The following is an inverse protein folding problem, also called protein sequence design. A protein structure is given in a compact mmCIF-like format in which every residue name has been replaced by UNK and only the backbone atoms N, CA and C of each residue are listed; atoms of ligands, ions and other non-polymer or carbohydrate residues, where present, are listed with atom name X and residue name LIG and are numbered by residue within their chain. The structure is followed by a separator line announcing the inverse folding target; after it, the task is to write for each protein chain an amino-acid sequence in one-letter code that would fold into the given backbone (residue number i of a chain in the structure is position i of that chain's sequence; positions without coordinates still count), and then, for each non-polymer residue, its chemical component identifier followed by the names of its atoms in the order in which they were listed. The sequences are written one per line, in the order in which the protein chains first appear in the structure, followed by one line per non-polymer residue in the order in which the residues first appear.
data_IF_660304966853
#
_entry.id   IF_660304966853
#
_cell.length_a   1.000
_cell.length_b   1.000
_cell.length_c   1.000
_cell.angle_alpha   90.00
_cell.angle_beta   90.00
_cell.angle_gamma   90.00
#
_symmetry.space_group_name_H-M   'P 1'
#
loop_
_entity.id
_entity.type
_entity.pdbx_description
1 polymer ?
#
# COMPACT_ATOMS: atom_id res chain seq x y z
N UNK A 1 11.87 25.93 14.29
CA UNK A 1 12.04 25.34 13.39
C UNK A 1 11.10 24.84 12.87
N UNK A 2 10.34 24.89 12.01
CA UNK A 2 9.02 24.39 11.30
C UNK A 2 9.22 22.89 10.99
N UNK A 3 10.03 22.15 10.70
CA UNK A 3 10.03 21.01 10.33
C UNK A 3 10.87 19.97 11.15
N UNK A 4 10.45 18.78 11.17
CA UNK A 4 11.68 18.18 12.41
C UNK A 4 12.45 17.28 10.82
N UNK A 5 13.65 17.02 10.67
CA UNK A 5 14.12 15.91 9.40
C UNK A 5 14.96 15.03 9.95
N UNK A 6 14.94 14.17 9.29
CA UNK A 6 15.49 12.73 9.75
C UNK A 6 15.68 12.11 8.02
N UNK A 7 16.04 10.90 8.12
CA UNK A 7 17.05 10.22 7.01
C UNK A 7 15.86 8.81 6.51
N UNK A 8 15.87 8.42 5.39
CA UNK A 8 15.01 6.84 5.65
C UNK A 8 15.86 5.85 5.95
N UNK A 9 17.25 5.62 6.68
CA UNK A 9 17.62 4.96 7.39
C UNK A 9 17.93 5.20 8.90
N UNK A 10 17.59 6.46 9.33
CA UNK A 10 17.04 6.76 10.64
C UNK A 10 16.36 5.45 11.49
N UNK A 11 16.98 5.70 12.93
CA UNK A 11 16.63 4.99 14.19
C UNK A 11 15.19 5.62 14.27
N UNK A 12 14.11 4.96 15.74
CA UNK A 12 13.15 6.13 16.19
C UNK A 12 13.43 7.51 16.25
N UNK A 13 12.92 8.05 16.31
CA UNK A 13 12.54 9.61 16.54
C UNK A 13 11.74 9.82 17.61
N UNK A 14 12.32 10.62 18.80
CA UNK A 14 11.34 10.98 20.05
C UNK A 14 10.25 11.75 19.16
N UNK A 15 8.85 11.38 19.55
CA UNK A 15 7.52 12.62 18.90
C UNK A 15 7.75 13.80 19.94
N UNK A 16 8.26 14.00 21.07
CA UNK A 16 8.51 15.60 21.68
C UNK A 16 9.50 16.36 20.90
N UNK A 17 10.52 16.07 19.97
CA UNK A 17 11.52 16.61 19.30
C UNK A 17 10.55 17.28 18.09
N UNK A 18 9.41 16.46 17.27
CA UNK A 18 8.47 17.28 16.12
C UNK A 18 7.56 18.49 16.87
N UNK A 19 8.16 19.60 15.89
CA UNK A 19 7.13 20.57 16.27
C UNK A 19 5.83 20.69 15.80
N UNK A 20 4.88 21.32 16.89
CA UNK A 20 3.58 21.36 16.83
C UNK A 20 3.37 22.82 16.29
N UNK A 21 2.56 22.83 15.21
CA UNK A 21 2.45 24.65 14.81
C UNK A 21 1.08 24.57 14.81
N UNK A 22 0.77 25.93 14.61
CA UNK A 22 -0.71 26.41 14.05
C UNK A 22 -1.33 25.61 13.22
N UNK A 23 -2.47 25.25 13.01
CA UNK A 23 -2.80 24.70 11.30
C UNK A 23 -2.31 25.60 10.17
N UNK A 24 -2.90 27.04 10.49
CA UNK A 24 -2.59 28.11 9.03
C UNK A 24 -0.96 27.87 9.09
N UNK A 25 -0.21 27.60 9.86
CA UNK A 25 1.32 27.99 9.83
C UNK A 25 2.02 26.97 9.18
N UNK A 26 1.22 25.16 9.47
CA UNK A 26 1.31 24.11 9.27
C UNK A 26 0.67 23.95 7.94
N UNK A 27 0.08 24.60 7.28
CA UNK A 27 -0.42 24.69 5.93
C UNK A 27 0.20 25.22 5.20
N UNK A 28 0.50 26.71 5.48
CA UNK A 28 1.68 26.93 4.43
C UNK A 28 3.01 26.65 4.11
N UNK A 29 3.34 25.70 5.44
CA UNK A 29 4.55 24.84 5.59
C UNK A 29 4.66 23.66 4.62
N UNK A 30 3.25 23.46 4.34
CA UNK A 30 3.31 21.61 3.45
C UNK A 30 2.88 22.32 2.34
N UNK A 31 2.46 23.60 1.83
CA UNK A 31 1.98 24.09 0.66
C UNK A 31 3.41 24.38 -0.06
N UNK A 32 4.43 25.07 0.86
CA UNK A 32 5.62 25.52 0.55
C UNK A 32 6.22 24.35 0.03
N UNK A 33 6.75 22.99 0.99
CA UNK A 33 7.10 21.96 0.45
C UNK A 33 6.94 21.38 -0.57
N UNK A 34 5.65 21.18 -1.19
CA UNK A 34 4.66 20.15 -2.02
C UNK A 34 4.81 20.84 -3.01
N UNK A 35 5.11 22.47 -3.34
CA UNK A 35 5.42 23.38 -4.68
C UNK A 35 6.93 22.78 -4.85
N UNK A 36 7.72 21.80 -4.37
CA UNK A 36 9.07 22.01 -5.07
C UNK A 36 8.76 20.57 -5.44
N UNK A 37 8.94 20.02 -6.84
CA UNK A 37 8.40 18.79 -7.20
C UNK A 37 9.66 17.91 -7.17
N UNK A 38 10.30 17.60 -6.20
CA UNK A 38 11.44 16.74 -5.53
C UNK A 38 10.75 16.60 -3.99
N UNK A 39 9.64 16.96 -3.31
CA UNK A 39 9.13 16.66 -2.42
C UNK A 39 7.95 16.34 -2.42
N UNK A 40 7.50 14.88 -1.96
CA UNK A 40 5.83 14.15 -2.11
C UNK A 40 5.59 13.96 -0.62
N UNK A 41 4.52 14.07 -0.61
CA UNK A 41 3.81 13.84 1.27
C UNK A 41 3.61 11.80 1.08
N UNK A 42 4.42 11.57 1.85
CA UNK A 42 4.90 9.97 2.52
C UNK A 42 3.32 9.91 2.97
N UNK A 43 2.91 10.31 4.08
CA UNK A 43 1.96 10.11 5.17
C UNK A 43 1.00 11.53 5.37
N UNK A 44 0.41 11.66 5.78
CA UNK A 44 -0.76 12.47 6.72
C UNK A 44 -1.93 11.83 7.44
N UNK A 45 -2.12 11.72 9.17
CA UNK A 45 -2.61 10.95 9.65
C UNK A 45 -2.95 11.59 10.91
N UNK A 46 -4.11 11.40 12.01
CA UNK A 46 -4.20 12.20 13.20
C UNK A 46 -4.23 11.32 14.29
N UNK A 47 -3.69 11.28 15.15
CA UNK A 47 -3.54 10.17 16.53
C UNK A 47 -4.70 11.12 17.71
N UNK A 48 -5.09 10.15 18.56
CA UNK A 48 -5.84 11.07 19.88
C UNK A 48 -5.20 11.23 20.71
N UNK A 49 -4.82 12.20 21.25
CA UNK A 49 -4.23 12.52 22.64
C UNK A 49 -5.12 13.30 23.62
N UNK A 50 -6.24 13.41 23.41
CA UNK A 50 -7.42 13.94 24.19
C UNK A 50 -8.50 13.22 23.30
N UNK A 51 -9.99 13.41 24.68
CA UNK A 51 -11.30 12.85 23.93
C UNK A 51 -11.92 13.72 22.49
N UNK A 52 -11.10 14.81 22.21
CA UNK A 52 -12.13 15.36 21.34
C UNK A 52 -10.52 16.30 20.67
N UNK A 53 -9.06 15.90 21.13
CA UNK A 53 -7.88 16.37 20.44
C UNK A 53 -7.34 15.46 19.47
N UNK A 54 -6.80 15.91 18.09
CA UNK A 54 -6.22 14.82 17.39
C UNK A 54 -4.60 15.64 17.53
N UNK A 55 -3.75 14.70 17.51
CA UNK A 55 -2.25 15.35 16.97
C UNK A 55 -2.36 14.96 15.85
N UNK A 56 -1.96 15.77 14.35
CA UNK A 56 -1.95 15.18 12.89
C UNK A 56 -0.56 15.37 12.80
N UNK A 57 0.14 14.27 12.57
CA UNK A 57 1.46 14.40 11.53
C UNK A 57 1.34 14.00 10.27
N UNK A 58 2.42 15.20 9.63
CA UNK A 58 2.18 14.84 8.10
C UNK A 58 3.90 14.58 7.75
N UNK A 59 4.19 13.85 6.82
CA UNK A 59 5.64 13.28 6.49
C UNK A 59 5.78 13.51 5.06
N UNK A 60 7.10 14.46 4.75
CA UNK A 60 7.35 15.23 3.42
C UNK A 60 8.39 14.01 3.25
N UNK A 61 8.36 13.35 2.16
CA UNK A 61 9.86 12.93 1.65
C UNK A 61 10.38 14.13 1.19
N UNK A 62 11.99 14.31 0.98
CA UNK A 62 12.47 15.12 -0.24
C UNK A 62 13.27 14.12 -1.47
N UNK A 63 13.06 13.53 -2.72
CA UNK A 63 13.95 12.62 -2.97
C UNK A 63 15.40 13.41 -3.86
N UNK A 64 15.73 14.24 -3.73
CA UNK A 64 17.51 15.18 -4.05
C UNK A 64 18.06 14.97 -2.68
N UNK A 65 17.11 15.88 -1.67
CA UNK A 65 17.97 15.64 -0.31
C UNK A 65 17.98 13.77 0.22
N UNK A 66 17.14 13.51 -0.06
CA UNK A 66 17.27 12.31 0.12
C UNK A 66 16.49 12.20 2.27
N UNK A 67 15.73 13.46 2.49
CA UNK A 67 15.32 13.03 4.01
C UNK A 67 14.17 13.15 3.85
N UNK A 68 13.64 12.89 5.34
CA UNK A 68 11.92 12.76 5.58
C UNK A 68 11.84 14.15 6.62
N UNK A 69 10.69 14.81 6.27
CA UNK A 69 10.64 16.38 6.90
C UNK A 69 9.21 15.61 7.60
N UNK A 70 9.49 15.96 9.18
CA UNK A 70 7.96 16.04 9.85
C UNK A 70 7.35 16.73 10.69
N UNK A 71 5.99 17.60 10.19
CA UNK A 71 5.81 18.45 11.35
C UNK A 71 4.30 18.02 11.82
N UNK A 72 4.01 18.65 12.76
CA UNK A 72 2.64 18.43 13.53
C UNK A 72 2.23 19.23 13.86
N UNK A 73 0.26 19.30 13.77
CA UNK A 73 -0.58 20.42 14.17
C UNK A 73 -1.32 19.57 15.47
N UNK A 74 -1.85 20.49 16.69
CA UNK A 74 -3.11 19.68 17.09
C UNK A 74 -4.71 20.35 16.79
N UNK A 75 -5.39 19.69 16.74
CA UNK A 75 -6.84 20.38 16.30
C UNK A 75 -7.69 19.34 17.16
N UNK A 76 -8.81 20.44 17.79
CA UNK A 76 -10.25 19.82 18.28
C UNK A 76 -11.09 19.50 17.02
N UNK A 77 -11.48 18.59 16.50
CA UNK A 77 -12.20 17.39 15.60
C UNK A 77 -13.64 17.85 15.76
N UNK A 78 -14.25 18.38 16.16
CA UNK A 78 -15.77 19.21 16.42
C UNK A 78 -16.04 20.29 16.23
N UNK A 79 -15.01 20.95 16.59
CA UNK A 79 -15.33 22.71 16.49
C UNK A 79 -14.56 23.23 15.17
N UNK A 80 -13.50 23.13 14.50
CA UNK A 80 -12.87 23.37 13.27
C UNK A 80 -13.02 22.64 12.19
N UNK A 81 -13.03 23.70 11.25
CA UNK A 81 -13.17 23.81 9.65
C UNK A 81 -11.91 24.30 9.37
N UNK A 82 -10.79 22.98 8.08
CA UNK A 82 -9.71 23.39 7.81
C UNK A 82 -9.56 24.03 6.79
N UNK A 83 -8.96 24.84 5.94
CA UNK A 83 -8.67 24.83 4.87
C UNK A 83 -7.66 23.46 4.22
N UNK A 84 -8.44 23.01 3.12
CA UNK A 84 -7.90 21.50 2.59
C UNK A 84 -6.70 21.61 1.59
N UNK A 85 -5.70 20.90 2.07
CA UNK A 85 -4.68 21.06 0.98
C UNK A 85 -5.00 19.82 -0.12
N UNK A 86 -6.14 19.49 -0.33
CA UNK A 86 -6.25 18.85 -1.44
C UNK A 86 -6.78 19.61 -2.71
N UNK A 87 -7.37 21.07 -2.37
CA UNK A 87 -7.29 21.58 -2.98
C UNK A 87 -6.41 22.40 -4.07
N UNK A 88 -5.10 22.47 -3.63
CA UNK A 88 -3.44 22.30 -4.23
C UNK A 88 -3.22 21.11 -4.54
N UNK A 89 -3.26 20.12 -3.69
CA UNK A 89 -2.32 18.82 -3.95
C UNK A 89 -2.87 17.88 -4.21
N UNK A 90 -3.30 17.07 -4.97
CA UNK A 90 -4.42 16.07 -5.02
C UNK A 90 -3.88 14.56 -4.54
N UNK A 91 -2.31 14.60 -4.16
CA UNK A 91 -2.36 13.75 -3.33
C UNK A 91 -2.33 13.78 -2.14
N UNK A 92 -2.57 14.56 -1.19
CA UNK A 92 -3.19 15.06 -0.12
C UNK A 92 -4.90 14.38 0.02
N UNK A 93 -5.44 13.76 -0.87
CA UNK A 93 -6.62 13.74 -0.80
C UNK A 93 -7.08 12.14 -0.27
N UNK A 94 -6.65 10.85 -0.58
CA UNK A 94 -6.27 10.20 0.28
C UNK A 94 -6.69 10.31 2.08
N UNK A 95 -5.90 11.32 2.15
CA UNK A 95 -5.10 10.98 3.51
C UNK A 95 -6.54 12.32 4.76
N UNK A 96 -6.52 13.63 3.89
CA UNK A 96 -7.44 14.11 4.41
C UNK A 96 -9.35 13.44 4.16
N UNK A 97 -9.70 12.63 3.29
CA UNK A 97 -10.59 11.53 3.53
C UNK A 97 -10.27 10.86 4.83
N UNK A 98 -9.59 10.13 4.66
CA UNK A 98 -9.35 9.15 5.79
C UNK A 98 -9.41 10.02 7.05
N UNK A 99 -8.80 10.94 7.02
CA UNK A 99 -9.31 11.57 8.59
C UNK A 99 -10.45 11.92 8.60
N UNK A 100 -11.32 12.65 7.50
CA UNK A 100 -12.95 12.80 7.90
C UNK A 100 -13.67 11.93 8.12
N UNK A 101 -12.98 10.80 7.18
CA UNK A 101 -13.66 9.54 8.06
C UNK A 101 -13.50 9.14 9.15
N UNK A 102 -12.73 8.70 9.82
CA UNK A 102 -12.15 8.12 11.04
C UNK A 102 -12.59 9.00 12.29
N UNK A 103 -12.45 11.02 11.78
CA UNK A 103 -12.72 11.15 12.83
C UNK A 103 -13.66 12.54 12.72
N UNK A 104 -13.58 12.74 11.53
CA UNK A 104 -14.94 13.65 11.66
C UNK A 104 -14.50 15.22 11.26
N UNK A 105 -12.84 15.61 11.14
CA UNK A 105 -12.52 16.40 10.70
C UNK A 105 -12.95 16.71 9.54
N UNK A 106 -13.59 18.33 8.89
CA UNK A 106 -13.87 18.99 8.37
C UNK A 106 -13.11 19.85 7.97
N UNK A 107 -13.08 19.63 6.44
CA UNK A 107 -11.80 20.47 5.42
C UNK A 107 -12.52 20.84 4.78
N UNK A 108 -12.69 22.88 4.64
CA UNK A 108 -13.09 24.09 3.45
C UNK A 108 -13.00 23.57 2.04
N UNK A 109 -14.04 23.16 1.12
CA UNK A 109 -13.81 22.50 0.15
C UNK A 109 -12.86 21.94 -0.58
N UNK A 110 -12.52 20.88 -0.04
CA UNK A 110 -12.24 19.58 0.03
C UNK A 110 -12.88 18.68 -1.53
N UNK A 111 -12.51 18.53 -2.31
CA UNK A 111 -12.92 17.88 -3.58
C UNK A 111 -13.10 16.45 -3.19
N UNK A 112 -14.37 15.84 -4.12
CA UNK A 112 -14.57 14.70 -3.88
C UNK A 112 -15.02 14.22 -2.39
N UNK A 113 -15.48 15.15 -1.80
CA UNK A 113 -15.78 14.84 -0.13
C UNK A 113 -16.04 13.53 0.16
N UNK A 114 -15.96 12.40 -0.14
CA UNK A 114 -16.85 11.10 -0.18
C UNK A 114 -16.16 10.12 0.76
N UNK A 115 -16.47 9.15 1.65
CA UNK A 115 -15.95 7.81 2.26
C UNK A 115 -15.08 7.30 1.62
N UNK A 116 -13.77 6.65 2.27
CA UNK A 116 -12.85 5.82 1.16
C UNK A 116 -13.56 4.21 1.85
N UNK A 117 -13.82 4.12 2.93
CA UNK A 117 -14.10 2.91 2.89
C UNK A 117 -15.70 2.22 3.72
N UNK A 118 -16.22 3.41 4.02
CA UNK A 118 -17.48 3.41 4.49
C UNK A 118 -17.68 2.61 5.85
N UNK A 119 -17.02 2.87 6.68
CA UNK A 119 -16.70 1.60 7.64
C UNK A 119 -17.72 1.78 8.72
N UNK A 120 -18.36 0.87 8.94
CA UNK A 120 -19.39 1.08 10.19
C UNK A 120 -19.55 1.92 11.55
N UNK A 121 -18.30 2.08 11.96
CA UNK A 121 -18.10 3.00 12.89
C UNK A 121 -17.55 4.55 12.20
N UNK A 122 -17.58 4.67 11.00
CA UNK A 122 -17.23 6.16 10.50
C UNK A 122 -17.85 7.14 11.20
N UNK A 123 -17.07 8.39 11.51
CA UNK A 123 -17.88 9.44 11.88
C UNK A 123 -19.32 10.39 10.86
N UNK A 124 -18.90 9.83 10.23
CA UNK A 124 -20.35 10.43 9.19
C UNK A 124 -20.92 9.09 9.48
N UNK A 125 -21.88 9.34 10.44
CA UNK A 125 -23.01 8.80 10.91
C UNK A 125 -23.47 7.91 9.25
N UNK A 126 -23.92 6.79 9.52
CA UNK A 126 -25.24 5.79 9.13
C UNK A 126 -24.91 5.64 7.43
N UNK A 127 -24.09 5.17 7.29
CA UNK A 127 -23.63 5.05 5.60
C UNK A 127 -23.23 3.58 5.68
N UNK A 128 -23.48 2.16 4.81
CA UNK A 128 -22.95 1.09 4.44
C UNK A 128 -22.07 1.09 2.88
N UNK A 129 -21.00 0.36 3.01
CA UNK A 129 -20.39 0.45 1.76
C UNK A 129 -21.62 0.45 0.20
N UNK A 130 -22.78 0.15 0.65
CA UNK A 130 -23.95 -0.27 -0.60
C UNK A 130 -24.57 1.52 -0.55
N UNK A 131 -24.61 2.20 0.29
CA UNK A 131 -24.92 3.63 0.25
C UNK A 131 -24.33 4.54 -0.55
N UNK A 132 -22.64 4.34 -1.08
CA UNK A 132 -21.92 4.95 -1.22
C UNK A 132 -22.44 6.03 -2.62
N UNK A 133 -22.36 7.32 -2.36
CA UNK A 133 -23.17 8.46 -3.57
C UNK A 133 -22.25 8.48 -4.64
N UNK A 134 -22.07 7.42 -5.16
CA UNK A 134 -21.41 7.38 -6.68
C UNK A 134 -22.11 8.87 -7.44
N UNK A 135 -20.45 9.55 -8.07
CA UNK A 135 -20.93 10.53 -9.13
C UNK A 135 -21.94 10.23 -10.40
N UNK A 136 -22.62 10.77 -10.68
CA UNK A 136 -23.90 10.79 -11.95
C UNK A 136 -23.51 11.69 -12.87
N UNK A 137 -23.78 11.28 -14.10
CA UNK A 137 -23.77 12.41 -15.37
C UNK A 137 -25.38 12.03 -16.28
N UNK A 138 -26.05 12.94 -16.64
CA UNK A 138 -27.10 13.17 -17.19
C UNK A 138 -26.89 13.48 -18.58
N UNK A 139 -27.43 12.59 -19.67
CA UNK A 139 -27.46 12.78 -21.01
C UNK A 139 -28.41 11.55 -21.52
N UNK A 140 -28.84 11.52 -22.78
CA UNK A 140 -29.45 10.00 -23.64
C UNK A 140 -28.34 9.48 -24.20
N UNK A 141 -27.28 9.75 -24.38
CA UNK A 141 -26.21 9.32 -25.14
C UNK A 141 -25.47 8.73 -23.58
N UNK A 142 -25.27 8.82 -22.60
CA UNK A 142 -25.18 7.73 -21.76
C UNK A 142 -25.74 7.03 -21.37
N UNK A 143 -25.00 5.66 -20.51
CA UNK A 143 -25.09 4.41 -19.22
C UNK A 143 -23.86 4.09 -18.73
N UNK A 144 -24.78 4.06 -18.11
CA UNK A 144 -23.61 3.01 -16.34
C UNK A 144 -23.14 1.57 -17.00
N UNK A 145 -21.96 1.31 -16.56
CA UNK A 145 -21.62 0.25 -16.39
C UNK A 145 -21.29 -0.39 -15.00
N UNK A 146 -21.75 -1.11 -14.56
CA UNK A 146 -21.57 -1.37 -12.91
C UNK A 146 -20.51 -2.98 -12.44
N UNK A 147 -19.31 -3.02 -12.46
CA UNK A 147 -18.58 -4.29 -12.15
C UNK A 147 -18.14 -4.34 -10.70
N UNK A 148 -18.47 -5.47 -10.25
CA UNK A 148 -18.59 -5.39 -8.41
C UNK A 148 -19.31 -5.45 -7.96
N UNK A 149 -19.57 -5.76 -6.37
CA UNK A 149 -18.39 -5.64 -5.78
C UNK A 149 -17.50 -7.42 -5.54
N UNK A 150 -18.66 -8.39 -6.35
CA UNK A 150 -17.79 -9.57 -6.65
C UNK A 150 -18.13 -9.72 -7.95
N UNK A 151 -17.05 -9.77 -8.88
CA UNK A 151 -17.28 -10.16 -10.56
C UNK A 151 -15.76 -10.46 -10.84
N UNK A 152 -15.50 -11.54 -11.73
CA UNK A 152 -14.61 -12.23 -12.06
C UNK A 152 -13.70 -11.49 -12.48
N UNK A 153 -13.93 -10.05 -13.33
CA UNK A 153 -12.39 -9.05 -13.91
C UNK A 153 -12.25 -8.31 -12.83
N UNK A 154 -12.32 -8.58 -11.32
CA UNK A 154 -11.97 -7.60 -9.87
C UNK A 154 -11.45 -8.55 -9.38
N UNK A 155 -10.34 -8.52 -9.05
CA UNK A 155 -9.59 -9.55 -8.21
C UNK A 155 -9.79 -8.95 -6.72
N UNK A 156 -9.75 -7.87 -6.33
CA UNK A 156 -10.28 -7.50 -5.09
C UNK A 156 -11.38 -6.94 -4.87
N UNK A 157 -12.64 -7.17 -3.83
CA UNK A 157 -13.82 -6.54 -3.72
C UNK A 157 -14.06 -4.96 -3.47
N UNK A 158 -14.49 -4.52 -4.45
CA UNK A 158 -14.90 -3.33 -5.01
C UNK A 158 -15.64 -3.20 -5.89
N UNK A 159 -16.55 -1.73 -5.69
CA UNK A 159 -17.74 -1.11 -6.75
C UNK A 159 -16.82 -0.32 -7.64
N UNK A 160 -16.85 -0.80 -8.81
CA UNK A 160 -16.33 0.37 -9.88
C UNK A 160 -17.59 0.24 -10.78
N UNK A 161 -17.64 2.20 -10.90
CA UNK A 161 -18.91 2.49 -11.11
C UNK A 161 -18.13 3.71 -12.89
N UNK A 162 -18.72 2.76 -14.08
CA UNK A 162 -17.70 3.36 -15.61
C UNK A 162 -19.25 4.66 -15.55
N UNK A 163 -19.30 5.29 -16.15
CA UNK A 163 -20.13 6.46 -17.09
C UNK A 163 -19.20 6.36 -18.92
N UNK A 164 -20.17 5.74 -19.48
CA UNK A 164 -19.79 5.56 -21.10
C UNK A 164 -20.78 6.50 -21.82
N UNK A 165 -19.87 6.57 -22.90
CA UNK A 165 -20.82 7.25 -24.53
C UNK A 165 -20.37 5.84 -25.39
N UNK A 166 -20.83 4.89 -25.64
CA UNK A 166 -20.50 3.89 -26.62
C UNK A 166 -19.45 2.95 -25.73
N UNK A 167 -18.28 2.66 -26.64
CA UNK A 167 -17.50 2.16 -25.64
C UNK A 167 -16.33 2.86 -24.87
N UNK A 168 -16.47 4.35 -25.30
CA UNK A 168 -15.76 5.52 -24.13
C UNK A 168 -16.14 5.69 -22.76
N UNK A 169 -14.81 5.13 -22.14
CA UNK A 169 -15.04 5.37 -20.50
C UNK A 169 -15.07 6.80 -20.59
N UNK A 170 -15.91 7.65 -20.19
CA UNK A 170 -15.66 9.15 -19.55
C UNK A 170 -15.27 9.49 -18.28
N UNK A 171 -15.58 8.62 -17.39
CA UNK A 171 -15.59 8.47 -15.60
C UNK A 171 -15.92 6.85 -15.24
N UNK A 172 -14.49 6.84 -14.29
CA UNK A 172 -14.68 5.66 -13.56
C UNK A 172 -14.60 5.97 -11.61
N UNK A 173 -15.67 5.29 -11.10
CA UNK A 173 -15.32 5.69 -9.75
C UNK A 173 -15.03 4.78 -9.11
N UNK A 174 -14.03 4.03 -8.31
CA UNK A 174 -13.60 3.40 -7.43
C UNK A 174 -14.26 3.27 -5.85
N UNK A 175 -14.89 2.41 -5.77
CA UNK A 175 -15.55 2.63 -4.17
C UNK A 175 -14.91 1.07 -3.65
N UNK A 176 -14.03 1.31 -2.86
CA UNK A 176 -13.21 -0.14 -2.40
C UNK A 176 -13.63 -0.13 -0.44
N UNK A 177 -13.42 -1.15 0.10
CA UNK A 177 -13.53 -1.04 1.59
C UNK A 177 -14.37 -2.15 1.84
N UNK A 178 -15.02 -3.27 1.00
CA UNK A 178 -15.61 -3.73 1.02
C UNK A 178 -14.62 -5.08 2.07
N UNK A 179 -13.09 -5.38 1.34
CA UNK A 179 -12.53 -6.29 2.61
C UNK A 179 -12.03 -5.67 3.96
N UNK A 180 -12.53 -4.55 4.54
CA UNK A 180 -12.03 -4.04 5.69
C UNK A 180 -12.02 -4.78 6.77
N UNK A 181 -11.27 -5.07 7.66
CA UNK A 181 -10.88 -6.10 8.40
C UNK A 181 -10.15 -5.60 9.62
N UNK A 182 -10.33 -4.13 9.79
CA UNK A 182 -9.81 -3.17 10.72
C UNK A 182 -8.20 -4.16 11.46
N UNK A 183 -7.36 -4.15 10.70
CA UNK A 183 -5.96 -4.83 11.08
C UNK A 183 -5.16 -3.74 11.53
N UNK A 184 -5.13 -2.65 11.11
CA UNK A 184 -4.50 -1.43 12.06
C UNK A 184 -4.86 -1.84 13.66
N UNK A 185 -6.36 -1.78 14.03
CA UNK A 185 -6.73 -1.92 15.27
C UNK A 185 -6.30 -2.71 15.90
N UNK A 186 -6.76 -3.99 15.17
CA UNK A 186 -6.32 -5.41 15.59
C UNK A 186 -4.81 -5.43 16.40
N UNK A 187 -3.82 -4.57 15.47
CA UNK A 187 -2.25 -4.72 15.50
C UNK A 187 -2.37 -4.11 16.72
N UNK A 188 -2.64 -2.91 16.83
CA UNK A 188 -2.53 -1.68 18.24
C UNK A 188 -2.70 -1.92 19.11
N UNK A 189 -3.88 -3.08 19.33
CA UNK A 189 -4.40 -3.25 20.50
C UNK A 189 -4.09 -4.54 21.00
N UNK A 190 -3.16 -5.30 20.04
CA UNK A 190 -2.55 -6.49 20.34
C UNK A 190 -1.72 -6.73 21.68
N UNK A 191 -1.83 -7.29 22.68
CA UNK A 191 -0.61 -7.05 23.65
C UNK A 191 0.30 -8.18 23.55
N UNK A 192 0.11 -9.33 22.29
CA UNK A 192 0.89 -10.06 22.01
C UNK A 192 1.91 -10.20 20.69
N UNK A 193 3.03 -9.63 20.92
CA UNK A 193 3.98 -9.53 19.65
C UNK A 193 3.89 -10.60 18.80
N UNK A 194 3.51 -11.84 18.88
CA UNK A 194 3.09 -12.97 17.87
C UNK A 194 1.74 -12.91 17.35
N UNK A 195 1.34 -12.35 17.82
CA UNK A 195 -0.37 -11.78 17.08
C UNK A 195 -0.03 -10.96 16.32
N UNK A 196 1.04 -9.52 16.92
CA UNK A 196 0.71 -8.71 15.63
C UNK A 196 1.36 -9.17 14.54
N UNK A 197 2.45 -10.09 14.71
CA UNK A 197 3.33 -10.76 13.69
C UNK A 197 2.25 -11.75 12.70
N UNK A 198 1.53 -12.32 13.12
CA UNK A 198 0.45 -13.08 12.63
C UNK A 198 -0.46 -12.81 11.62
N UNK A 199 -0.95 -11.10 12.38
CA UNK A 199 -2.28 -10.21 11.51
C UNK A 199 -1.25 -9.50 10.46
N UNK A 200 0.28 -9.46 10.77
CA UNK A 200 0.90 -8.48 9.64
C UNK A 200 1.30 -9.66 8.55
N UNK A 201 0.97 -10.83 9.06
CA UNK A 201 0.91 -11.85 7.69
C UNK A 201 -0.16 -12.03 6.94
N UNK A 202 -1.29 -11.68 7.96
CA UNK A 202 -2.82 -11.75 6.79
C UNK A 202 -3.38 -10.46 6.68
N UNK A 203 -2.30 -9.52 6.33
CA UNK A 203 -2.39 -8.27 5.75
C UNK A 203 -3.24 -7.91 4.32
N UNK A 204 -2.45 -9.05 3.59
CA UNK A 204 -2.25 -8.74 1.81
C UNK A 204 -2.31 -10.69 1.88
N UNK A 205 -3.07 -11.50 0.79
CA UNK A 205 -2.72 -12.76 0.64
C UNK A 205 -1.61 -13.14 0.01
N UNK A 206 -0.77 -12.07 -0.58
CA UNK A 206 0.37 -12.76 -1.72
C UNK A 206 1.44 -12.04 -1.20
N UNK A 207 1.65 -11.12 -0.17
CA UNK A 207 2.38 -10.36 0.32
C UNK A 207 3.07 -10.08 1.96
N UNK A 208 3.05 -11.53 2.39
CA UNK A 208 2.87 -12.11 3.95
C UNK A 208 4.55 -11.21 4.54
N UNK A 209 5.52 -11.82 3.35
CA UNK A 209 6.99 -11.52 4.08
C UNK A 209 7.34 -10.10 3.89
N UNK A 210 6.55 -9.07 3.04
CA UNK A 210 6.27 -7.75 2.75
C UNK A 210 6.32 -7.12 4.08
N UNK A 211 4.90 -7.61 4.14
CA UNK A 211 3.91 -6.60 5.49
C UNK A 211 4.84 -7.05 7.21
N UNK A 212 4.99 -8.60 6.73
CA UNK A 212 5.50 -8.87 8.56
C UNK A 212 7.11 -7.92 8.44
N UNK A 213 8.07 -8.14 7.74
CA UNK A 213 8.96 -7.49 7.50
C UNK A 213 9.10 -5.81 7.99
N UNK A 214 7.85 -5.15 7.17
CA UNK A 214 7.61 -3.41 8.06
C UNK A 214 7.39 -3.90 9.22
N UNK A 215 6.87 -4.41 9.73
CA UNK A 215 6.74 -4.05 11.20
C UNK A 215 7.31 -4.42 12.13
N UNK A 216 8.78 -6.10 11.67
CA UNK A 216 9.72 -6.07 12.39
C UNK A 216 10.46 -5.72 12.72
N UNK A 217 10.48 -4.74 11.34
CA UNK A 217 11.72 -3.85 11.61
C UNK A 217 11.55 -2.71 12.33
N UNK A 218 9.95 -2.23 12.29
CA UNK A 218 9.37 -1.12 13.21
C UNK A 218 9.81 -1.55 14.39
N UNK A 219 9.53 -2.11 14.70
CA UNK A 219 9.49 -2.98 16.26
C UNK A 219 11.18 -2.97 16.50
N UNK A 220 12.09 -3.69 15.89
CA UNK A 220 13.33 -4.00 15.94
C UNK A 220 14.13 -2.09 16.25
N UNK A 221 13.74 -1.00 15.19
CA UNK A 221 14.36 0.27 15.23
C UNK A 221 13.75 0.50 16.81
N UNK A 222 12.23 0.52 17.28
CA UNK A 222 12.02 1.38 18.21
C UNK A 222 12.57 0.44 19.36
N UNK A 223 13.11 -0.89 19.66
CA UNK A 223 13.53 -1.00 20.67
C UNK A 223 15.74 -1.15 20.20
N UNK A 224 15.70 -0.24 19.38
CA UNK A 224 17.53 -0.16 19.44
C UNK A 224 18.22 -1.20 19.00
N UNK A 225 17.68 -2.55 18.10
CA UNK A 225 17.91 -4.10 18.20
C UNK A 225 18.95 -3.69 17.00
N UNK A 226 20.62 -4.16 17.04
CA UNK A 226 21.70 -3.87 16.07
C UNK A 226 21.08 -5.29 14.96
N UNK A 227 20.59 -5.62 14.12
CA UNK A 227 20.69 -6.44 13.03
C UNK A 227 22.00 -6.83 12.33
N UNK A 228 22.88 -6.00 12.33
CA UNK A 228 24.23 -6.98 12.08
C UNK A 228 24.90 -7.38 13.04
N UNK A 229 24.50 -7.70 14.21
CA UNK A 229 24.95 -8.62 15.55
C UNK A 229 24.49 -10.13 15.18
N UNK A 230 23.28 -9.84 14.20
CA UNK A 230 21.99 -11.23 14.45
C UNK A 230 22.91 -12.38 13.57
N UNK A 231 24.25 -12.13 12.86
CA UNK A 231 24.53 -13.24 11.97
C UNK A 231 23.90 -13.18 10.67
N UNK A 232 23.01 -13.79 9.69
CA UNK A 232 22.68 -13.89 8.49
C UNK A 232 21.52 -12.93 8.42
N UNK A 233 20.61 -12.85 9.21
CA UNK A 233 19.55 -12.50 9.31
C UNK A 233 18.92 -11.25 8.67
N UNK A 234 19.62 -10.17 8.22
CA UNK A 234 19.26 -9.30 7.23
C UNK A 234 19.28 -10.11 5.84
N UNK A 235 20.27 -10.92 5.22
CA UNK A 235 20.00 -11.82 4.58
C UNK A 235 19.60 -12.75 3.46
N UNK A 236 19.05 -13.51 5.13
CA UNK A 236 17.58 -14.09 5.09
C UNK A 236 16.33 -13.19 4.75
N UNK A 237 16.09 -12.44 5.55
CA UNK A 237 15.29 -11.67 5.14
C UNK A 237 15.05 -11.14 3.78
N UNK A 238 16.40 -10.78 3.28
CA UNK A 238 16.29 -9.96 1.71
C UNK A 238 15.49 -11.50 0.96
N UNK A 239 16.73 -12.54 1.07
CA UNK A 239 16.39 -13.19 -0.06
C UNK A 239 14.84 -13.90 0.33
N UNK A 240 14.28 -13.69 1.28
CA UNK A 240 12.52 -14.02 1.90
C UNK A 240 11.87 -12.94 0.83
N UNK A 241 12.28 -11.56 0.89
CA UNK A 241 11.61 -10.29 0.16
C UNK A 241 11.30 -10.62 -1.21
N UNK A 242 12.85 -10.84 -1.81
CA UNK A 242 13.04 -11.51 -3.04
C UNK A 242 12.41 -12.28 -3.82
N UNK A 243 12.25 -13.64 -2.67
CA UNK A 243 11.46 -14.85 -3.47
C UNK A 243 9.89 -14.60 -3.48
N UNK A 244 9.19 -13.93 -2.54
CA UNK A 244 7.93 -13.12 -2.90
C UNK A 244 7.84 -12.41 -3.92
N UNK A 245 8.75 -11.38 -4.03
CA UNK A 245 8.49 -10.51 -4.92
C UNK A 245 8.90 -10.81 -6.05
N UNK A 246 9.69 -11.67 -6.83
CA UNK A 246 9.53 -13.01 -7.73
C UNK A 246 8.41 -13.65 -8.63
N UNK A 247 7.81 -14.23 -7.25
CA UNK A 247 6.71 -15.07 -7.33
C UNK A 247 5.45 -14.20 -7.63
N UNK A 248 5.46 -12.65 -6.98
CA UNK A 248 4.09 -12.18 -7.32
C UNK A 248 4.31 -10.63 -8.47
N UNK A 249 5.22 -10.79 -9.20
CA UNK A 249 5.63 -10.01 -10.47
C UNK A 249 5.48 -11.23 -11.55
N UNK A 250 5.95 -12.43 -11.11
CA UNK A 250 5.51 -13.87 -11.78
C UNK A 250 4.18 -13.96 -12.12
N UNK A 251 3.06 -14.06 -11.14
CA UNK A 251 1.90 -13.65 -10.85
C UNK A 251 1.51 -12.81 -11.68
N UNK A 252 1.56 -11.53 -11.91
CA UNK A 252 1.34 -10.23 -12.49
C UNK A 252 1.47 -10.28 -13.79
N UNK A 253 3.01 -10.90 -14.44
CA UNK A 253 2.54 -11.38 -16.29
C UNK A 253 1.94 -12.29 -16.15
N UNK A 254 1.66 -13.30 -15.50
CA UNK A 254 0.43 -14.27 -15.87
C UNK A 254 -0.86 -13.61 -16.03
N UNK A 255 -1.28 -12.74 -14.93
CA UNK A 255 -2.27 -12.23 -15.20
C UNK A 255 -2.76 -11.48 -16.05
N UNK A 256 -1.34 -10.43 -16.54
CA UNK A 256 -1.84 -9.73 -17.69
C UNK A 256 -1.81 -10.27 -18.88
N UNK A 257 -1.05 -11.35 -19.32
CA UNK A 257 -1.53 -12.62 -20.02
C UNK A 257 -2.64 -12.92 -20.08
N UNK A 258 -3.46 -13.35 -19.28
CA UNK A 258 -5.13 -13.66 -19.01
C UNK A 258 -6.05 -12.91 -19.91
N UNK A 259 -5.70 -11.34 -19.11
CA UNK A 259 -6.52 -10.04 -19.84
C UNK A 259 -6.52 -9.97 -21.10
N UNK A 260 -5.80 -10.20 -21.84
CA UNK A 260 -5.10 -10.12 -23.07
C UNK A 260 -5.68 -11.21 -23.80
N UNK A 261 -5.75 -12.52 -23.49
CA UNK A 261 -6.52 -13.74 -23.71
C UNK A 261 -4.98 -14.70 -24.19
N UNK A 262 -3.93 -14.26 -23.59
CA UNK A 262 -2.85 -14.74 -24.00
C UNK A 262 -2.58 -16.23 -23.07
N UNK A 263 -3.62 -17.22 -23.05
CA UNK A 263 -3.40 -18.73 -22.63
C UNK A 263 -1.96 -19.16 -22.40
N UNK A 264 -1.14 -19.58 -23.52
CA UNK A 264 0.50 -20.00 -23.17
C UNK A 264 1.23 -19.13 -21.74
N UNK A 265 1.42 -17.76 -22.22
CA UNK A 265 1.55 -17.18 -21.19
C UNK A 265 0.95 -17.22 -19.87
N UNK A 266 0.13 -17.28 -19.78
CA UNK A 266 -0.62 -17.38 -18.18
C UNK A 266 0.42 -18.27 -17.43
N UNK A 267 -0.24 -19.72 -18.26
CA UNK A 267 0.29 -21.02 -18.13
C UNK A 267 1.40 -21.19 -17.86
N UNK A 268 2.48 -20.58 -18.07
CA UNK A 268 3.98 -20.27 -18.06
C UNK A 268 4.24 -19.98 -16.93
N UNK A 269 3.68 -18.75 -16.62
CA UNK A 269 3.90 -17.87 -15.92
C UNK A 269 3.24 -18.74 -14.30
N UNK A 270 1.97 -19.36 -14.10
CA UNK A 270 1.81 -20.28 -12.81
C UNK A 270 2.74 -21.32 -12.85
N UNK A 271 2.93 -21.68 -13.60
CA UNK A 271 3.83 -23.47 -12.88
C UNK A 271 5.47 -22.14 -12.82
N UNK A 272 5.82 -21.44 -13.05
CA UNK A 272 7.10 -20.50 -12.64
C UNK A 272 7.04 -20.18 -11.18
N UNK A 273 5.72 -19.47 -11.37
CA UNK A 273 5.37 -18.92 -9.40
C UNK A 273 5.05 -20.09 -8.86
N UNK A 274 4.57 -21.43 -9.42
CA UNK A 274 4.67 -22.69 -8.45
C UNK A 274 6.16 -22.97 -8.36
N UNK A 275 7.04 -22.92 -9.32
CA UNK A 275 8.23 -23.21 -8.59
C UNK A 275 8.98 -22.23 -7.43
N UNK A 276 8.99 -21.23 -7.37
CA UNK A 276 8.53 -19.72 -6.33
C UNK A 276 8.57 -19.86 -5.35
N UNK A 277 6.96 -20.51 -5.30
CA UNK A 277 6.71 -20.74 -3.50
C UNK A 277 7.14 -21.45 -2.99
N UNK A 278 7.25 -23.06 -3.94
CA UNK A 278 7.66 -24.09 -3.53
C UNK A 278 9.05 -24.08 -2.72
N UNK A 279 9.75 -23.23 -3.62
CA UNK A 279 11.11 -23.32 -3.04
C UNK A 279 10.95 -21.99 -1.63
N UNK A 280 10.33 -21.19 -1.53
CA UNK A 280 10.39 -20.67 -0.16
C UNK A 280 9.26 -21.92 1.30
N UNK A 281 8.25 -22.39 0.39
CA UNK A 281 7.83 -23.67 1.22
C UNK A 281 8.94 -24.82 1.71
N UNK A 282 9.68 -25.12 0.47
CA UNK A 282 11.35 -25.68 1.28
C UNK A 282 11.69 -25.31 2.17
N UNK A 283 11.52 -24.00 2.10
CA UNK A 283 12.79 -23.24 3.64
C UNK A 283 11.83 -23.42 4.57
N UNK A 284 10.68 -22.69 4.83
CA UNK A 284 9.89 -22.53 5.60
C UNK A 284 8.60 -22.84 5.92
N UNK A 285 8.41 -24.36 5.41
CA UNK A 285 7.11 -24.92 5.18
C UNK A 285 5.65 -24.55 5.02
N UNK A 286 6.14 -22.84 4.45
CA UNK A 286 4.95 -22.30 3.99
C UNK A 286 4.97 -21.60 2.38
N UNK A 287 3.99 -21.83 1.52
CA UNK A 287 4.21 -21.42 -0.23
C UNK A 287 4.75 -19.74 0.27
N UNK A 288 4.11 -19.33 0.90
CA UNK A 288 3.69 -17.62 1.15
C UNK A 288 4.98 -17.27 2.27
N UNK A 289 5.60 -18.08 2.31
CA UNK A 289 6.95 -17.41 3.81
C UNK A 289 5.92 -16.70 4.88
N UNK A 290 5.03 -17.56 5.29
CA UNK A 290 4.33 -17.01 6.45
C UNK A 290 5.36 -18.04 7.56
N UNK A 291 5.59 -17.31 8.71
CA UNK A 291 6.83 -18.35 9.97
C UNK A 291 7.84 -17.53 9.39
N UNK A 292 8.54 -17.40 8.52
CA UNK A 292 9.84 -17.13 8.31
C UNK A 292 10.69 -15.79 8.80
N UNK A 293 9.90 -14.59 8.71
CA UNK A 293 10.05 -13.43 9.14
C UNK A 293 9.83 -13.25 10.78
N UNK A 294 10.52 -13.26 11.88
CA UNK A 294 10.14 -12.94 12.94
C UNK A 294 11.19 -11.72 13.85
N UNK A 295 10.21 -10.87 14.06
CA UNK A 295 10.96 -10.13 15.49
C UNK A 295 12.56 -10.62 16.29
N UNK A 296 13.52 -9.79 15.74
CA UNK A 296 15.07 -10.02 16.48
C UNK A 296 15.56 -11.55 16.00
N UNK A 297 15.29 -12.31 14.95
CA UNK A 297 15.36 -13.19 14.46
C UNK A 297 14.82 -14.09 13.63
N UNK A 298 15.31 -15.50 13.16
CA UNK A 298 14.47 -15.98 12.67
C UNK A 298 14.25 -18.00 13.14
N UNK A 299 13.19 -18.41 12.77
CA UNK A 299 13.17 -19.84 13.26
C UNK A 299 13.44 -20.94 12.12
N UNK A 300 14.01 -20.42 10.74
CA UNK A 300 14.33 -21.23 9.74
C UNK A 300 16.23 -20.01 9.07
N UNK A 301 16.44 -20.83 9.68
CA UNK A 301 18.05 -20.31 9.50
C UNK A 301 18.30 -20.83 7.65
N UNK A 302 19.19 -20.09 7.16
CA UNK A 302 19.78 -20.14 6.09
C UNK A 302 20.95 -20.72 6.06
N UNK A 303 20.57 -22.27 5.82
CA UNK A 303 22.10 -23.30 5.74
C UNK A 303 22.61 -23.09 4.44
N UNK A 304 23.76 -23.81 3.91
CA UNK A 304 24.33 -23.61 3.05
C UNK A 304 23.82 -24.90 2.15
N UNK A 305 23.15 -25.72 2.21
CA UNK A 305 22.36 -26.74 1.11
C UNK A 305 21.21 -25.88 0.84
N UNK A 306 20.74 -25.14 2.08
CA UNK A 306 19.32 -24.69 1.39
C UNK A 306 20.02 -23.53 0.83
N UNK A 307 20.75 -22.42 0.85
CA UNK A 307 21.13 -21.45 0.09
C UNK A 307 21.70 -22.19 -1.39
N UNK A 308 22.24 -23.24 -1.92
CA UNK A 308 22.49 -23.80 -2.82
C UNK A 308 21.53 -23.96 -3.64
N UNK A 309 20.26 -24.89 -3.09
CA UNK A 309 18.57 -24.88 -3.64
C UNK A 309 18.30 -23.73 -4.08
N UNK A 310 18.06 -22.74 -3.24
CA UNK A 310 17.03 -21.64 -3.64
C UNK A 310 18.33 -21.29 -5.02
N UNK A 311 19.62 -20.92 -5.26
CA UNK A 311 20.32 -20.39 -5.76
C UNK A 311 19.93 -21.45 -6.97
N UNK A 312 19.91 -22.43 -6.99
CA UNK A 312 19.76 -23.54 -8.37
C UNK A 312 18.11 -23.13 -8.72
N UNK A 313 17.48 -23.19 -7.98
CA UNK A 313 16.10 -23.06 -8.21
C UNK A 313 15.54 -21.67 -9.15
N UNK A 314 16.37 -20.47 -9.07
CA UNK A 314 16.27 -19.19 -8.70
C UNK A 314 17.20 -19.13 -10.48
N UNK A 315 17.62 -19.80 -10.64
CA UNK A 315 18.40 -19.97 -12.02
C UNK A 315 17.54 -20.46 -13.17
N UNK A 316 17.06 -21.57 -12.50
CA UNK A 316 15.80 -22.15 -13.47
C UNK A 316 14.78 -21.59 -13.67
N UNK A 317 14.64 -20.68 -13.10
CA UNK A 317 13.06 -19.64 -12.96
C UNK A 317 13.34 -18.56 -13.82
N UNK A 318 14.69 -18.22 -13.66
CA UNK A 318 15.45 -16.99 -14.70
C UNK A 318 15.84 -17.55 -15.71
N UNK A 319 16.18 -18.88 -16.28
CA UNK A 319 16.24 -19.04 -18.01
C UNK A 319 14.85 -19.26 -18.20
N UNK A 320 13.67 -20.08 -17.67
CA UNK A 320 12.34 -19.97 -18.27
C UNK A 320 11.41 -18.68 -18.21
N UNK A 321 11.86 -17.93 -16.98
CA UNK A 321 11.53 -16.16 -18.02
C UNK A 321 11.44 -15.80 -18.67
N UNK A 322 12.78 -15.73 -18.77
CA UNK A 322 13.37 -15.08 -20.51
C UNK A 322 13.00 -15.61 -21.84
N UNK A 323 12.33 -16.81 -21.51
CA UNK A 323 11.50 -17.56 -22.55
C UNK A 323 10.38 -16.72 -22.47
N UNK A 324 9.27 -16.76 -21.71
CA UNK A 324 8.14 -16.22 -21.46
C UNK A 324 8.22 -14.54 -21.81
N UNK A 325 9.55 -13.80 -21.45
CA UNK A 325 9.79 -12.44 -21.67
C UNK A 325 9.58 -12.07 -23.17
N UNK A 326 10.98 -12.82 -23.70
CA UNK A 326 10.39 -13.07 -25.27
C UNK A 326 9.26 -12.96 -25.73
N UNK A 327 8.98 -13.94 -25.48
CA UNK A 327 7.42 -14.21 -26.33
C UNK A 327 6.49 -12.63 -26.03
N UNK A 328 6.32 -12.59 -25.14
CA UNK A 328 5.59 -11.43 -24.79
C UNK A 328 5.89 -10.29 -25.74
N UNK A 329 7.58 -9.73 -25.10
CA UNK A 329 8.12 -8.81 -26.09
C UNK A 329 7.98 -8.38 -27.39
N UNK A 330 7.88 -9.70 -28.30
CA UNK A 330 8.02 -10.32 -29.48
C UNK A 330 7.11 -10.24 -30.20
N UNK A 331 5.41 -10.61 -29.52
CA UNK A 331 4.39 -11.01 -30.08
C UNK A 331 4.20 -9.98 -30.66
N UNK A 332 3.06 -9.56 -31.95
CA UNK A 332 2.67 -8.52 -32.07
C UNK A 332 1.62 -8.36 -31.52
N UNK A 333 0.74 -9.10 -32.00
CA UNK A 333 -1.15 -9.41 -31.07
C UNK A 333 -0.89 -9.34 -29.38
N UNK A 334 0.12 -9.07 -28.80
CA UNK A 334 0.14 -9.24 -27.71
C UNK A 334 0.53 -7.91 -27.08
N UNK A 335 1.56 -6.79 -27.69
CA UNK A 335 1.86 -5.33 -27.75
C UNK A 335 0.91 -4.70 -28.13
N UNK A 336 -0.32 -5.12 -29.68
CA UNK A 336 -1.30 -4.14 -29.82
C UNK A 336 -2.50 -4.32 -28.56
N UNK A 337 -2.26 -5.01 -27.72
CA UNK A 337 -3.34 -4.75 -26.83
C UNK A 337 -2.97 -3.73 -25.17
N UNK A 338 -1.44 -3.98 -25.28
CA UNK A 338 -0.28 -3.13 -24.25
C UNK A 338 -0.24 -1.73 -24.44
N UNK A 339 0.05 -1.53 -25.50
CA UNK A 339 0.87 -0.20 -26.26
C UNK A 339 -0.74 1.19 -26.28
N UNK A 340 -0.25 2.02 -25.50
CA UNK A 340 -0.81 2.95 -25.42
C UNK A 340 -1.89 2.54 -24.52
N UNK A 341 -1.91 1.98 -23.63
CA UNK A 341 -2.80 1.71 -22.26
C UNK A 341 -2.17 2.65 -21.34
N UNK A 342 -2.93 3.04 -20.40
CA UNK A 342 -2.33 3.67 -19.35
C UNK A 342 -1.44 4.42 -19.06
N UNK A 343 -1.20 5.08 -20.05
CA UNK A 343 0.22 6.19 -20.26
C UNK A 343 -0.21 7.45 -18.96
N UNK A 344 0.78 7.14 -18.08
CA UNK A 344 1.10 8.03 -17.06
C UNK A 344 1.73 9.51 -17.25
N UNK A 345 0.97 10.79 -17.47
CA UNK A 345 2.31 11.59 -17.62
C UNK A 345 3.28 12.44 -16.97
#
# INVERSE_FOLDING_TARGET
MKWFTTYNNGSAIDLRQIPSLSYAEFFEAVRERLSNPACHVAHYFGVPVEETRLRVWCMILNDEEHTIEVASYDVDYYDEELPSLTKEFAAMHPFERDMTERWGIRYDGMPWDKPLRAPSRSARRGGTVDEYPFYKMESASLHEVNVGPIHAGIIEPGAFRFICNGEKVLHLEISLGYQHRGAERQIETSKSLLRQVLLAEGIAGDSAVTHTTALVRTIEKLASFDSSKAGNLDVERAVALELERMAMHIADTGALCMDVGYQLGQVACEALRTMTINTTQLWCGNRFGKGLIRPFGTNFPLTDELRATILKNVEEIRRRYNEVRHDIKTTPSLLSRMEQCGIVN
#
